data_IF_459791557940
#
_entry.id   IF_459791557940
#
_cell.length_a   1.000
_cell.length_b   1.000
_cell.length_c   1.000
_cell.angle_alpha   90.00
_cell.angle_beta   90.00
_cell.angle_gamma   90.00
#
_symmetry.space_group_name_H-M   'P 1'
#
loop_
_entity.id
_entity.type
_entity.pdbx_description
1 polymer ?
2 water ?
#
# COMPACT_ATOMS: atom_id res chain seq x y z
N UNK A 38 -23.65 23.64 20.78
CA UNK A 38 -24.27 22.35 21.18
C UNK A 38 -23.84 21.23 20.21
N UNK A 39 -22.53 20.91 20.05
CA UNK A 39 -22.03 20.16 18.88
C UNK A 39 -22.20 18.64 18.92
N UNK A 40 -22.09 17.99 17.75
CA UNK A 40 -22.16 16.53 17.63
C UNK A 40 -20.74 16.00 17.82
N UNK A 41 -20.53 15.03 18.70
CA UNK A 41 -19.21 14.42 18.90
C UNK A 41 -19.04 13.17 18.03
N UNK A 42 -17.98 13.14 17.19
CA UNK A 42 -17.84 12.16 16.14
C UNK A 42 -16.44 11.57 16.21
N UNK A 43 -16.40 10.25 16.39
CA UNK A 43 -15.16 9.50 16.31
C UNK A 43 -14.93 9.24 14.83
N UNK A 44 -13.82 9.78 14.33
CA UNK A 44 -13.46 9.59 12.93
C UNK A 44 -12.28 8.63 12.86
N UNK A 45 -12.41 7.63 11.99
CA UNK A 45 -11.26 6.80 11.64
C UNK A 45 -10.92 7.03 10.17
N UNK A 46 -9.62 7.15 9.90
CA UNK A 46 -9.08 7.38 8.58
C UNK A 46 -8.15 6.20 8.23
N UNK A 47 -8.58 5.45 7.21
CA UNK A 47 -7.77 4.40 6.56
C UNK A 47 -7.05 4.97 5.33
N UNK A 48 -5.71 5.00 5.35
CA UNK A 48 -4.93 5.40 4.19
C UNK A 48 -4.35 4.14 3.57
N UNK A 49 -4.62 3.97 2.28
CA UNK A 49 -4.13 2.87 1.48
C UNK A 49 -3.08 3.42 0.50
N UNK A 50 -1.86 2.89 0.57
CA UNK A 50 -0.75 3.38 -0.24
C UNK A 50 -0.51 2.46 -1.44
N UNK A 51 0.39 2.87 -2.35
CA UNK A 51 0.59 2.24 -3.65
C UNK A 51 1.27 0.88 -3.50
N UNK A 52 1.93 0.69 -2.35
CA UNK A 52 2.63 -0.53 -2.01
C UNK A 52 1.69 -1.56 -1.40
N UNK A 53 0.44 -1.18 -1.13
CA UNK A 53 -0.48 -2.10 -0.47
C UNK A 53 -0.54 -1.97 1.05
N UNK A 54 0.37 -1.19 1.62
CA UNK A 54 0.33 -0.86 3.03
C UNK A 54 -0.92 -0.02 3.35
N UNK A 55 -1.39 -0.16 4.58
CA UNK A 55 -2.54 0.56 5.09
C UNK A 55 -2.12 1.13 6.45
N UNK A 56 -2.53 2.37 6.74
CA UNK A 56 -2.41 2.94 8.08
C UNK A 56 -3.80 3.34 8.53
N UNK A 57 -4.04 3.36 9.86
CA UNK A 57 -5.32 3.75 10.46
C UNK A 57 -5.03 4.86 11.46
N UNK A 58 -5.80 5.95 11.38
CA UNK A 58 -5.68 7.08 12.28
C UNK A 58 -7.05 7.38 12.91
N UNK A 59 -7.05 7.85 14.17
CA UNK A 59 -8.25 8.22 14.92
C UNK A 59 -8.28 9.74 15.09
N UNK A 60 -9.47 10.32 14.99
CA UNK A 60 -9.73 11.67 15.45
C UNK A 60 -11.02 11.65 16.26
N UNK A 61 -11.16 12.60 17.20
CA UNK A 61 -12.44 12.99 17.77
C UNK A 61 -12.78 14.41 17.38
N UNK A 62 -13.91 14.59 16.68
CA UNK A 62 -14.34 15.84 16.07
C UNK A 62 -15.65 16.32 16.69
N UNK A 63 -15.86 17.65 16.74
CA UNK A 63 -17.12 18.22 17.18
C UNK A 63 -17.76 18.92 15.99
N UNK A 64 -18.92 18.45 15.57
CA UNK A 64 -19.55 18.95 14.35
C UNK A 64 -20.64 19.96 14.72
N UNK A 65 -20.40 21.19 14.25
CA UNK A 65 -21.35 22.28 14.28
C UNK A 65 -22.05 22.34 12.93
N UNK A 66 -21.27 22.40 11.85
CA UNK A 66 -21.86 22.29 10.52
C UNK A 66 -21.61 20.90 9.95
N UNK A 67 -22.71 20.17 9.69
CA UNK A 67 -22.63 18.90 8.99
C UNK A 67 -21.88 19.10 7.67
N UNK A 68 -22.34 20.08 6.87
CA UNK A 68 -21.77 20.27 5.54
C UNK A 68 -20.29 20.66 5.65
N UNK A 69 -19.85 21.30 6.75
CA UNK A 69 -18.43 21.61 6.91
C UNK A 69 -17.61 20.35 7.17
N UNK A 70 -18.23 19.41 7.89
CA UNK A 70 -17.62 18.14 8.23
C UNK A 70 -17.38 17.37 6.93
N UNK A 71 -18.46 17.17 6.17
CA UNK A 71 -18.41 16.38 4.96
C UNK A 71 -17.40 16.99 3.99
N UNK A 72 -17.22 18.33 4.06
CA UNK A 72 -16.36 19.07 3.15
C UNK A 72 -14.91 18.82 3.54
N UNK A 73 -14.62 18.68 4.84
CA UNK A 73 -13.26 18.42 5.24
C UNK A 73 -12.82 17.06 4.69
N UNK A 74 -13.77 16.15 4.46
CA UNK A 74 -13.48 14.79 4.08
C UNK A 74 -14.00 14.48 2.67
N UNK A 75 -14.20 15.49 1.80
CA UNK A 75 -14.86 15.24 0.51
C UNK A 75 -14.06 14.29 -0.40
N UNK A 76 -12.72 14.26 -0.28
CA UNK A 76 -11.90 13.37 -1.11
C UNK A 76 -11.82 11.92 -0.61
N UNK A 77 -12.45 11.65 0.54
CA UNK A 77 -12.41 10.35 1.19
C UNK A 77 -13.65 9.54 0.86
N UNK A 78 -13.53 8.21 0.86
CA UNK A 78 -14.68 7.36 0.67
C UNK A 78 -15.23 6.89 2.00
N UNK A 79 -16.55 6.88 2.12
CA UNK A 79 -17.22 6.46 3.34
C UNK A 79 -17.30 4.93 3.36
N UNK A 80 -16.74 4.30 4.39
CA UNK A 80 -16.84 2.86 4.54
C UNK A 80 -18.01 2.55 5.45
N UNK A 81 -18.13 3.29 6.56
CA UNK A 81 -19.22 3.13 7.49
C UNK A 81 -19.52 4.45 8.20
N UNK A 82 -20.80 4.61 8.53
CA UNK A 82 -21.25 5.71 9.35
C UNK A 82 -22.28 5.18 10.33
N UNK A 83 -22.09 5.52 11.60
CA UNK A 83 -23.12 5.39 12.60
C UNK A 83 -23.38 6.76 13.17
N UNK A 84 -24.34 6.82 14.08
CA UNK A 84 -24.42 7.89 15.06
C UNK A 84 -23.13 7.85 15.88
N UNK A 85 -22.41 8.99 15.79
CA UNK A 85 -21.17 9.26 16.49
C UNK A 85 -19.86 8.75 15.87
N UNK A 86 -19.89 8.07 14.70
CA UNK A 86 -18.72 7.43 14.12
C UNK A 86 -18.74 7.42 12.59
N UNK A 87 -17.58 7.74 12.01
CA UNK A 87 -17.36 7.55 10.60
C UNK A 87 -16.01 6.90 10.38
N UNK A 88 -15.96 5.95 9.43
CA UNK A 88 -14.70 5.45 8.90
C UNK A 88 -14.57 5.78 7.42
N UNK A 89 -13.49 6.47 7.09
CA UNK A 89 -13.22 6.90 5.73
C UNK A 89 -11.98 6.16 5.23
N UNK A 90 -11.94 5.92 3.90
CA UNK A 90 -10.77 5.36 3.26
C UNK A 90 -10.37 6.27 2.12
N UNK A 91 -9.05 6.37 1.87
CA UNK A 91 -8.48 7.15 0.79
C UNK A 91 -7.25 6.42 0.23
N UNK A 92 -7.20 6.29 -1.11
CA UNK A 92 -6.01 5.80 -1.80
C UNK A 92 -5.03 6.95 -1.89
N UNK A 93 -3.85 6.78 -1.27
CA UNK A 93 -2.80 7.76 -1.28
C UNK A 93 -1.95 7.48 -2.51
N UNK A 94 -1.58 8.57 -3.19
CA UNK A 94 -0.75 8.52 -4.39
C UNK A 94 0.72 8.51 -3.96
N UNK A 95 1.07 7.53 -3.14
CA UNK A 95 2.38 7.45 -2.55
C UNK A 95 2.53 6.09 -1.86
N UNK A 96 3.78 5.74 -1.56
CA UNK A 96 4.08 4.59 -0.73
C UNK A 96 3.97 5.02 0.73
N UNK A 97 3.82 4.04 1.62
CA UNK A 97 3.61 4.35 3.01
C UNK A 97 4.92 4.86 3.63
N UNK A 98 4.87 5.61 4.75
CA UNK A 98 6.07 5.97 5.50
C UNK A 98 6.91 4.78 5.98
N UNK A 99 6.29 3.71 6.46
CA UNK A 99 7.07 2.56 6.91
C UNK A 99 7.77 1.85 5.74
N UNK A 100 7.15 1.87 4.54
CA UNK A 100 7.76 1.31 3.34
C UNK A 100 8.99 2.10 2.94
N UNK A 101 8.98 3.40 3.24
CA UNK A 101 10.12 4.24 2.93
C UNK A 101 11.35 3.90 3.77
N UNK A 102 11.21 3.08 4.82
CA UNK A 102 12.38 2.66 5.59
C UNK A 102 12.51 1.15 5.61
N UNK A 103 11.58 0.41 5.02
CA UNK A 103 11.66 -1.02 5.24
C UNK A 103 11.23 -1.77 3.99
N UNK A 104 10.99 -1.00 2.91
CA UNK A 104 10.22 -1.46 1.76
C UNK A 104 11.07 -2.21 0.74
N UNK A 105 10.73 -3.49 0.52
CA UNK A 105 11.36 -4.31 -0.51
C UNK A 105 10.33 -4.89 -1.47
N UNK A 106 10.79 -5.16 -2.70
CA UNK A 106 10.09 -6.00 -3.66
C UNK A 106 10.86 -7.32 -3.78
N UNK A 107 10.12 -8.41 -3.67
CA UNK A 107 10.65 -9.75 -3.80
C UNK A 107 9.70 -10.66 -4.52
N UNK A 108 10.02 -11.94 -4.47
CA UNK A 108 9.28 -12.95 -5.19
C UNK A 108 8.93 -13.98 -4.15
N UNK A 109 7.72 -14.53 -4.25
CA UNK A 109 7.17 -15.44 -3.26
C UNK A 109 6.53 -16.58 -4.04
N UNK A 110 5.72 -17.38 -3.33
CA UNK A 110 4.65 -18.17 -3.93
C UNK A 110 5.19 -18.92 -5.14
N UNK A 111 4.42 -18.92 -6.23
CA UNK A 111 4.89 -19.42 -7.51
C UNK A 111 5.29 -18.22 -8.35
N UNK A 112 6.44 -17.61 -8.05
CA UNK A 112 6.96 -16.54 -8.90
C UNK A 112 6.13 -15.26 -8.86
N UNK A 113 5.48 -14.99 -7.71
CA UNK A 113 4.62 -13.84 -7.50
C UNK A 113 5.44 -12.68 -6.91
N UNK A 114 5.38 -11.53 -7.58
CA UNK A 114 5.97 -10.28 -7.14
C UNK A 114 5.13 -9.73 -5.99
N UNK A 115 5.83 -9.36 -4.92
CA UNK A 115 5.23 -8.97 -3.67
C UNK A 115 6.03 -7.82 -3.10
N UNK A 116 5.33 -6.97 -2.35
CA UNK A 116 6.03 -6.03 -1.50
C UNK A 116 6.12 -6.67 -0.12
N UNK A 117 7.19 -6.30 0.57
CA UNK A 117 7.56 -6.92 1.84
C UNK A 117 7.98 -5.77 2.73
N UNK A 118 7.77 -5.91 4.04
CA UNK A 118 8.50 -5.10 5.01
C UNK A 118 9.76 -5.86 5.48
N UNK A 119 10.94 -5.25 5.31
CA UNK A 119 12.20 -5.96 5.49
C UNK A 119 12.50 -6.98 4.39
N UNK A 120 13.79 -7.27 4.20
CA UNK A 120 14.25 -8.10 3.10
C UNK A 120 13.50 -9.41 3.19
N UNK A 121 13.03 -9.98 2.08
CA UNK A 121 12.33 -11.26 2.16
C UNK A 121 13.16 -12.44 2.65
N UNK A 122 12.62 -13.19 3.62
CA UNK A 122 12.88 -14.60 3.82
C UNK A 122 11.60 -15.33 3.41
N UNK A 123 11.58 -16.64 3.05
CA UNK A 123 10.33 -17.26 2.58
C UNK A 123 9.29 -17.66 3.65
N UNK A 124 9.61 -17.47 4.93
CA UNK A 124 8.59 -17.36 5.96
C UNK A 124 8.46 -15.89 6.39
N UNK A 125 8.34 -15.02 5.38
CA UNK A 125 8.16 -13.59 5.59
C UNK A 125 6.77 -13.25 5.08
N UNK A 126 6.31 -12.05 5.41
CA UNK A 126 4.91 -11.67 5.32
C UNK A 126 4.73 -10.60 4.23
N UNK A 127 4.20 -10.93 3.02
CA UNK A 127 4.01 -9.93 1.97
C UNK A 127 2.93 -8.92 2.37
N UNK A 128 3.26 -7.64 2.29
CA UNK A 128 2.29 -6.58 2.43
C UNK A 128 1.19 -6.84 1.41
N UNK A 129 1.58 -7.01 0.15
CA UNK A 129 0.67 -7.25 -0.96
C UNK A 129 1.38 -8.07 -2.02
N UNK A 130 0.62 -8.89 -2.73
CA UNK A 130 1.15 -9.64 -3.88
C UNK A 130 0.56 -9.02 -5.13
N UNK A 131 1.25 -9.10 -6.29
CA UNK A 131 0.78 -8.36 -7.46
C UNK A 131 0.56 -9.22 -8.70
N UNK A 132 1.61 -9.81 -9.29
CA UNK A 132 1.45 -10.65 -10.46
C UNK A 132 2.50 -11.75 -10.39
N UNK A 133 2.29 -12.81 -11.17
CA UNK A 133 3.32 -13.80 -11.42
C UNK A 133 4.29 -13.28 -12.48
N UNK A 134 5.55 -13.70 -12.39
CA UNK A 134 6.48 -13.47 -13.49
C UNK A 134 7.20 -14.76 -13.82
N UNK A 135 7.82 -14.80 -15.00
CA UNK A 135 8.60 -15.97 -15.37
C UNK A 135 10.05 -15.65 -15.03
N UNK A 136 10.58 -16.27 -13.98
CA UNK A 136 11.93 -16.02 -13.47
C UNK A 136 12.96 -16.64 -14.39
N UNK A 137 12.56 -17.59 -15.25
CA UNK A 137 13.52 -18.14 -16.17
C UNK A 137 13.95 -17.05 -17.16
N UNK A 138 13.12 -16.04 -17.36
CA UNK A 138 13.40 -15.07 -18.43
C UNK A 138 14.31 -13.94 -17.95
N UNK A 139 14.51 -13.79 -16.64
CA UNK A 139 15.31 -12.69 -16.12
C UNK A 139 16.79 -12.97 -16.34
N UNK A 140 17.49 -11.93 -16.82
CA UNK A 140 18.93 -11.80 -16.84
C UNK A 140 19.46 -12.07 -15.44
N UNK A 141 20.59 -12.78 -15.37
CA UNK A 141 21.14 -13.38 -14.16
C UNK A 141 21.29 -12.42 -12.98
N UNK A 142 21.89 -11.24 -13.21
CA UNK A 142 22.09 -10.23 -12.17
C UNK A 142 20.74 -9.72 -11.65
N UNK A 143 19.82 -9.48 -12.58
CA UNK A 143 18.50 -8.96 -12.24
C UNK A 143 17.76 -10.00 -11.39
N UNK A 144 17.92 -11.28 -11.75
CA UNK A 144 17.34 -12.38 -11.02
C UNK A 144 17.86 -12.43 -9.60
N UNK A 145 19.18 -12.32 -9.45
CA UNK A 145 19.77 -12.27 -8.13
C UNK A 145 19.24 -11.10 -7.29
N UNK A 146 19.14 -9.90 -7.87
CA UNK A 146 18.68 -8.74 -7.14
C UNK A 146 17.27 -8.99 -6.58
N UNK A 147 16.39 -9.42 -7.49
CA UNK A 147 15.01 -9.73 -7.12
C UNK A 147 14.98 -10.81 -6.04
N UNK A 148 15.79 -11.89 -6.19
CA UNK A 148 15.74 -13.00 -5.26
C UNK A 148 16.24 -12.60 -3.88
N UNK A 149 17.22 -11.68 -3.82
CA UNK A 149 17.66 -11.08 -2.55
C UNK A 149 16.62 -10.13 -1.98
N UNK A 150 15.92 -9.41 -2.86
CA UNK A 150 15.00 -8.38 -2.45
C UNK A 150 15.51 -7.02 -2.90
N UNK A 151 14.68 -6.28 -3.63
CA UNK A 151 15.04 -4.99 -4.22
C UNK A 151 14.46 -3.86 -3.35
N UNK A 152 15.32 -2.99 -2.78
CA UNK A 152 14.83 -1.89 -1.95
C UNK A 152 14.15 -0.79 -2.76
N UNK A 153 13.03 -0.27 -2.24
CA UNK A 153 12.46 0.97 -2.74
C UNK A 153 12.24 1.87 -1.52
N UNK A 154 12.30 3.19 -1.73
CA UNK A 154 12.25 4.18 -0.66
C UNK A 154 11.43 5.38 -1.11
N UNK A 155 11.05 5.40 -2.38
CA UNK A 155 10.28 6.46 -2.99
C UNK A 155 9.22 5.82 -3.90
N UNK A 156 8.19 6.62 -4.26
CA UNK A 156 7.12 6.24 -5.16
C UNK A 156 7.67 5.88 -6.54
N UNK A 157 8.59 6.72 -7.03
CA UNK A 157 9.18 6.58 -8.34
C UNK A 157 9.87 5.22 -8.46
N UNK A 158 10.74 4.92 -7.48
CA UNK A 158 11.50 3.69 -7.38
C UNK A 158 10.56 2.49 -7.33
N UNK A 159 9.47 2.62 -6.54
CA UNK A 159 8.48 1.55 -6.40
C UNK A 159 7.92 1.18 -7.76
N UNK A 160 7.46 2.18 -8.49
CA UNK A 160 6.73 1.89 -9.71
C UNK A 160 7.74 1.64 -10.85
N UNK A 161 8.98 2.16 -10.71
CA UNK A 161 10.03 1.74 -11.63
C UNK A 161 10.19 0.23 -11.53
N UNK A 162 10.33 -0.32 -10.32
CA UNK A 162 10.66 -1.74 -10.19
C UNK A 162 9.48 -2.59 -10.66
N UNK A 163 8.26 -2.23 -10.24
CA UNK A 163 7.07 -2.95 -10.68
C UNK A 163 6.92 -3.02 -12.21
N UNK A 164 7.10 -1.87 -12.88
CA UNK A 164 7.07 -1.76 -14.33
C UNK A 164 8.10 -2.67 -14.96
N UNK A 165 9.31 -2.64 -14.43
CA UNK A 165 10.38 -3.52 -14.89
C UNK A 165 9.89 -4.97 -14.78
N UNK A 166 9.29 -5.33 -13.64
CA UNK A 166 8.98 -6.73 -13.36
C UNK A 166 7.83 -7.19 -14.27
N UNK A 167 6.91 -6.25 -14.58
CA UNK A 167 5.72 -6.45 -15.39
C UNK A 167 6.08 -6.93 -16.80
N UNK A 168 7.31 -6.66 -17.25
CA UNK A 168 7.76 -7.18 -18.53
C UNK A 168 7.74 -8.70 -18.56
N UNK A 169 7.92 -9.32 -17.39
CA UNK A 169 8.13 -10.74 -17.34
C UNK A 169 6.85 -11.49 -16.97
N UNK A 170 5.73 -10.80 -16.90
CA UNK A 170 4.46 -11.49 -16.68
C UNK A 170 3.84 -11.85 -18.04
N UNK A 171 2.71 -12.60 -18.05
CA UNK A 171 2.11 -13.12 -19.28
C UNK A 171 2.29 -14.64 -19.43
N UNK A 172 1.54 -15.27 -20.33
CA UNK A 172 1.69 -16.70 -20.62
C UNK A 172 3.05 -17.02 -21.26
N UNK A 173 3.57 -18.23 -21.02
CA UNK A 173 4.80 -18.67 -21.68
C UNK A 173 4.54 -18.90 -23.18
#
# INVERSE_FOLDING_TARGET
MVKRFSTAYLLLGILCSAAVFLIGAPSRALGAEVEHYEPLQVHVQLEKVYLDGDVSIEHKHEKVFSMDDFWAAYAGWTLVEQKKGYVLFRKQMDDISPLSKVNGYIGVSDNGVISTFHGRPEPASEPIQSFFQIDLERLESHMQKNLLKGIPFRTKAEFEDVIEHMKTYSGLE
#
